data_IF_434425663213
#
_entry.id   IF_434425663213
#
_cell.length_a   1.000
_cell.length_b   1.000
_cell.length_c   1.000
_cell.angle_alpha   90.00
_cell.angle_beta   90.00
_cell.angle_gamma   90.00
#
_symmetry.space_group_name_H-M   'P 1'
#
loop_
_entity.id
_entity.type
_entity.pdbx_description
1 polymer ?
#
# COMPACT_ATOMS: atom_id res chain seq x y z
N UNK A 1 66.33 19.69 10.37
CA UNK A 1 65.37 19.29 9.27
C UNK A 1 64.26 18.39 9.87
N UNK A 2 63.14 18.65 10.47
CA UNK A 2 62.73 18.18 11.41
C UNK A 2 61.21 17.87 10.55
N UNK A 3 61.02 16.54 9.99
CA UNK A 3 59.66 16.34 9.20
C UNK A 3 58.71 16.49 10.49
N UNK A 4 57.44 17.29 10.29
CA UNK A 4 56.22 16.73 11.37
C UNK A 4 55.32 15.93 10.51
N UNK A 5 55.55 14.88 11.43
CA UNK A 5 54.06 13.45 10.56
C UNK A 5 52.51 13.51 11.48
N UNK A 6 52.12 14.58 10.00
CA UNK A 6 50.59 15.11 10.64
C UNK A 6 49.84 13.55 10.88
N UNK A 7 49.28 13.00 11.98
CA UNK A 7 48.82 11.88 12.11
C UNK A 7 47.36 12.40 11.41
N UNK A 8 46.75 11.87 10.07
CA UNK A 8 45.49 11.74 9.69
C UNK A 8 44.77 10.21 10.67
N UNK A 9 43.93 11.07 11.71
CA UNK A 9 43.13 10.07 12.33
C UNK A 9 41.40 10.21 11.78
N UNK A 10 41.49 9.28 10.66
CA UNK A 10 40.38 8.90 10.15
C UNK A 10 39.70 8.18 11.10
N UNK A 11 38.48 8.57 11.46
CA UNK A 11 37.21 8.64 12.65
C UNK A 11 36.46 7.51 11.24
N UNK A 12 36.66 6.33 11.91
CA UNK A 12 36.05 5.70 11.17
C UNK A 12 34.67 5.75 11.92
N UNK A 13 33.90 6.38 11.25
CA UNK A 13 32.05 6.18 11.22
C UNK A 13 32.00 4.82 11.27
N UNK A 14 31.58 4.42 13.17
CA UNK A 14 30.87 3.05 13.01
C UNK A 14 29.39 3.05 12.08
N UNK A 15 29.01 2.31 11.69
CA UNK A 15 27.42 1.90 11.18
C UNK A 15 26.45 2.25 12.25
N UNK A 16 26.67 2.24 13.58
CA UNK A 16 26.25 2.59 14.47
C UNK A 16 25.39 4.31 14.75
N UNK A 17 26.38 5.43 13.89
CA UNK A 17 26.46 6.49 13.99
C UNK A 17 25.42 6.62 12.60
N UNK A 18 24.83 6.16 11.59
CA UNK A 18 24.38 5.92 10.53
C UNK A 18 22.90 6.19 10.48
N UNK A 19 22.43 5.09 11.75
CA UNK A 19 20.89 5.06 11.66
C UNK A 19 20.27 5.98 11.66
N UNK A 20 18.94 6.52 10.92
CA UNK A 20 18.07 7.02 10.79
C UNK A 20 16.49 6.82 11.87
N UNK A 21 16.06 7.87 11.51
CA UNK A 21 14.84 7.62 12.27
C UNK A 21 13.70 6.53 11.49
N UNK A 22 14.28 6.61 9.79
CA UNK A 22 13.77 5.55 9.14
C UNK A 22 13.60 4.11 9.52
N UNK A 23 14.72 3.72 9.92
CA UNK A 23 15.11 2.41 10.61
C UNK A 23 14.64 2.13 11.82
N UNK A 24 14.33 2.97 12.52
CA UNK A 24 13.70 2.64 13.53
C UNK A 24 12.17 2.74 13.30
N UNK A 25 11.24 2.74 12.51
CA UNK A 25 10.09 2.97 11.66
C UNK A 25 10.06 1.37 11.36
N UNK A 26 11.34 0.99 10.39
CA UNK A 26 11.16 -0.30 9.60
C UNK A 26 11.35 -1.29 10.57
N UNK A 27 12.29 -1.24 11.51
CA UNK A 27 12.10 -2.22 12.52
C UNK A 27 11.01 -2.20 13.42
N UNK A 28 10.07 -1.08 13.95
CA UNK A 28 9.37 -0.82 14.70
C UNK A 28 7.75 -1.27 13.44
N UNK A 29 8.13 -1.50 12.21
CA UNK A 29 7.02 -1.96 11.24
C UNK A 29 6.77 -3.11 11.64
N UNK A 30 7.83 -4.01 10.99
CA UNK A 30 8.42 -5.37 11.37
C UNK A 30 8.03 -6.05 12.51
N UNK A 31 8.13 -5.24 13.97
CA UNK A 31 7.58 -5.96 15.07
C UNK A 31 6.12 -5.95 15.21
N UNK A 32 5.11 -5.04 14.49
CA UNK A 32 3.82 -4.87 14.56
C UNK A 32 3.16 -6.01 13.55
N UNK A 33 4.03 -5.85 12.70
CA UNK A 33 3.48 -6.66 11.40
C UNK A 33 3.64 -8.45 11.87
N UNK A 34 4.98 -9.02 12.66
CA UNK A 34 4.82 -9.85 13.77
C UNK A 34 3.91 -10.19 14.92
N UNK A 35 4.29 -9.53 15.30
CA UNK A 35 3.66 -9.71 16.73
C UNK A 35 2.47 -8.36 17.10
N UNK A 36 2.29 -7.51 16.79
CA UNK A 36 1.13 -6.57 17.27
C UNK A 36 1.93 -5.52 17.34
N UNK A 37 0.61 -4.54 18.16
CA UNK A 37 1.35 -3.26 18.72
C UNK A 37 1.33 -2.99 19.92
N UNK A 38 1.22 -4.41 20.87
CA UNK A 38 1.51 -4.45 22.53
C UNK A 38 3.20 -4.56 22.70
N UNK A 39 3.70 -5.12 21.63
CA UNK A 39 5.28 -6.04 21.29
C UNK A 39 5.80 -4.69 20.92
N UNK A 40 5.46 -3.37 20.32
CA UNK A 40 6.03 -2.17 19.69
C UNK A 40 7.00 -1.85 20.47
N UNK A 41 8.09 -2.13 21.55
CA UNK A 41 8.57 -1.16 22.69
C UNK A 41 9.86 -1.08 22.17
N UNK A 42 10.30 0.07 22.69
CA UNK A 42 11.67 0.81 22.33
C UNK A 42 12.70 0.12 22.86
N UNK A 43 12.62 -0.94 23.57
CA UNK A 43 13.73 -2.33 24.15
C UNK A 43 13.77 -3.32 22.88
N UNK A 44 12.65 -3.77 22.50
CA UNK A 44 13.02 -4.65 21.21
C UNK A 44 13.38 -3.86 20.41
N UNK A 45 13.53 -3.13 19.74
CA UNK A 45 13.51 -2.17 18.40
C UNK A 45 15.23 -1.89 18.63
N UNK A 46 15.60 -1.35 19.69
CA UNK A 46 16.79 -0.75 20.04
C UNK A 46 17.57 -2.05 20.12
N UNK A 47 16.96 -3.32 20.75
CA UNK A 47 17.82 -4.68 20.39
C UNK A 47 18.26 -5.24 19.10
N UNK A 48 17.21 -5.20 18.52
CA UNK A 48 16.57 -5.54 16.97
C UNK A 48 17.91 -4.62 15.72
N UNK A 49 18.31 -3.47 16.57
CA UNK A 49 18.91 -2.30 15.63
C UNK A 49 20.17 -2.29 16.56
N UNK A 50 20.59 -3.22 17.30
CA UNK A 50 21.92 -3.35 17.98
C UNK A 50 22.44 -2.23 18.48
N UNK A 51 21.70 -1.28 18.79
CA UNK A 51 21.83 0.37 19.76
C UNK A 51 21.24 0.29 20.99
N UNK A 52 21.85 1.32 22.17
CA UNK A 52 20.99 1.54 22.99
C UNK A 52 19.46 1.93 22.90
N UNK A 53 18.88 2.24 23.60
CA UNK A 53 18.15 2.42 24.34
C UNK A 53 17.85 4.12 24.46
N UNK A 54 18.79 4.67 24.92
CA UNK A 54 19.45 6.22 24.60
C UNK A 54 19.28 6.37 23.03
N UNK A 55 19.96 5.97 22.32
CA UNK A 55 19.23 6.27 20.50
C UNK A 55 18.17 6.72 20.09
N UNK A 56 17.10 5.78 20.90
CA UNK A 56 15.16 6.24 20.39
C UNK A 56 15.61 7.59 20.51
N UNK A 57 15.93 8.35 21.65
CA UNK A 57 15.18 9.94 22.16
C UNK A 57 16.28 10.86 21.21
N UNK A 58 16.91 10.28 20.21
CA UNK A 58 17.48 10.95 19.33
C UNK A 58 16.69 11.62 17.98
N UNK A 59 15.96 10.29 17.98
CA UNK A 59 14.72 10.43 16.52
C UNK A 59 13.12 10.54 16.71
N UNK A 60 12.90 10.13 18.04
CA UNK A 60 11.60 10.54 19.15
C UNK A 60 11.65 10.88 20.64
N UNK A 61 10.63 11.55 20.83
CA UNK A 61 10.00 12.51 21.59
C UNK A 61 9.47 11.46 22.84
N UNK A 62 9.48 10.47 22.42
CA UNK A 62 8.59 9.01 23.10
C UNK A 62 8.16 8.32 22.31
N UNK A 63 7.57 7.16 22.86
CA UNK A 63 6.60 5.76 22.19
C UNK A 63 5.47 6.39 21.33
N UNK A 64 4.96 7.34 21.62
CA UNK A 64 3.30 8.22 21.08
C UNK A 64 3.93 8.55 19.61
N UNK A 65 5.34 9.17 19.65
CA UNK A 65 5.77 9.87 18.30
C UNK A 65 6.21 8.61 17.66
N UNK A 66 7.21 7.60 17.95
CA UNK A 66 6.90 6.49 17.02
C UNK A 66 5.93 6.10 16.22
N UNK A 67 4.27 5.88 17.31
CA UNK A 67 3.22 4.88 16.57
C UNK A 67 2.83 6.13 15.71
N UNK A 68 3.23 7.66 15.89
CA UNK A 68 2.43 8.51 14.68
C UNK A 68 3.11 8.67 13.60
N UNK A 69 4.77 8.23 13.68
CA UNK A 69 5.72 8.07 12.76
C UNK A 69 5.21 6.63 11.93
N UNK A 70 4.74 5.71 12.54
CA UNK A 70 4.45 4.29 11.96
C UNK A 70 2.54 4.77 11.17
N UNK A 71 2.04 5.20 11.63
CA UNK A 71 1.20 5.84 11.00
C UNK A 71 1.23 6.50 9.60
N UNK A 72 1.97 7.51 9.69
CA UNK A 72 2.22 8.37 8.78
C UNK A 72 3.48 7.26 7.38
N UNK A 73 3.90 6.63 7.87
CA UNK A 73 4.64 5.92 7.04
C UNK A 73 3.22 5.04 6.63
N UNK A 74 2.29 4.52 7.27
CA UNK A 74 1.66 3.61 6.19
C UNK A 74 0.79 4.26 5.33
N UNK A 75 0.28 5.77 5.81
CA UNK A 75 -0.70 6.21 4.74
C UNK A 75 0.37 6.35 3.52
N UNK A 76 1.90 6.93 4.07
CA UNK A 76 2.07 6.93 2.34
C UNK A 76 2.92 5.62 1.88
N UNK A 77 3.02 4.35 2.30
CA UNK A 77 3.05 3.58 1.57
C UNK A 77 1.82 2.59 1.32
N UNK A 78 1.13 2.80 1.59
CA UNK A 78 -0.33 2.26 1.51
C UNK A 78 -1.53 2.79 1.03
N UNK A 79 -1.58 4.00 1.09
CA UNK A 79 -2.73 4.94 1.18
C UNK A 79 -2.36 5.81 -0.38
N UNK A 80 -1.55 6.34 -0.69
CA UNK A 80 -0.55 7.48 -1.28
C UNK A 80 -0.57 6.71 -2.65
N UNK A 81 0.18 5.12 -2.83
CA UNK A 81 0.03 4.71 -4.00
C UNK A 81 -1.05 4.22 -4.53
N UNK A 82 -2.57 3.74 -4.06
CA UNK A 82 -3.67 3.50 -5.47
C UNK A 82 -4.33 4.80 -5.49
N UNK A 83 -3.70 6.39 -4.56
CA UNK A 83 -4.47 7.46 -5.63
C UNK A 83 -3.77 7.74 -7.06
N UNK A 84 -1.96 7.49 -6.50
CA UNK A 84 -1.48 7.86 -7.49
C UNK A 84 -1.89 7.40 -8.80
N UNK A 85 -2.03 5.59 -8.66
CA UNK A 85 -2.09 4.87 -9.83
C UNK A 85 -3.11 5.26 -10.47
N UNK A 86 -4.40 5.69 -9.91
CA UNK A 86 -5.52 6.06 -10.57
C UNK A 86 -5.03 7.44 -11.56
N UNK A 87 -4.79 8.24 -11.08
CA UNK A 87 -4.17 9.52 -11.63
C UNK A 87 -3.55 9.21 -12.68
N UNK A 88 -2.20 8.57 -12.47
CA UNK A 88 -1.30 8.29 -14.00
C UNK A 88 -2.27 7.66 -15.27
N UNK A 89 -3.17 6.66 -14.64
CA UNK A 89 -3.63 5.99 -15.50
C UNK A 89 -4.92 6.93 -16.65
N UNK A 90 -4.54 8.21 -16.31
CA UNK A 90 -5.82 9.37 -17.35
C UNK A 90 -7.37 8.85 -16.99
N UNK A 91 -7.61 9.12 -17.98
CA UNK A 91 -9.62 8.79 -17.40
C UNK A 91 -10.12 7.87 -18.19
N UNK A 92 -9.38 6.97 -18.83
CA UNK A 92 -9.98 5.82 -19.41
C UNK A 92 -10.23 4.70 -18.09
N UNK A 93 -11.83 4.27 -17.74
CA UNK A 93 -11.94 3.66 -16.42
C UNK A 93 -11.12 2.03 -15.99
N UNK A 94 -11.14 1.95 -17.42
CA UNK A 94 -10.19 0.24 -17.11
C UNK A 94 -9.25 0.21 -17.63
N UNK A 95 -8.06 1.07 -17.71
CA UNK A 95 -6.80 1.62 -17.08
C UNK A 95 -6.36 2.02 -15.65
N UNK A 96 -7.29 2.98 -15.07
CA UNK A 96 -8.37 3.00 -13.93
C UNK A 96 -8.21 1.98 -13.00
N UNK A 97 -8.79 1.18 -13.21
CA UNK A 97 -9.21 -0.03 -12.31
C UNK A 97 -8.27 -0.74 -12.62
N UNK A 98 -7.34 -0.97 -13.44
CA UNK A 98 -6.73 -2.03 -13.99
C UNK A 98 -4.78 -0.98 -13.26
N UNK A 99 -4.71 -0.37 -12.72
CA UNK A 99 -3.93 0.42 -12.35
C UNK A 99 -4.18 0.49 -10.69
N UNK A 100 -5.28 0.72 -9.79
CA UNK A 100 -5.97 0.48 -8.65
C UNK A 100 -5.57 -0.62 -8.45
N UNK A 101 -6.08 -1.72 -8.92
CA UNK A 101 -5.70 -3.33 -8.61
C UNK A 101 -4.42 -3.36 -9.00
N UNK A 102 -3.42 -3.17 -9.67
CA UNK A 102 -2.17 -3.42 -9.88
C UNK A 102 -1.55 -2.90 -8.58
N UNK A 103 -1.89 -2.17 -8.11
CA UNK A 103 -1.08 -1.82 -6.63
C UNK A 103 -1.38 -3.26 -5.72
N UNK A 104 -2.42 -3.83 -5.52
CA UNK A 104 -3.18 -4.87 -4.52
C UNK A 104 -2.10 -6.11 -5.31
N UNK A 105 -2.97 -6.73 -6.22
CA UNK A 105 -2.05 -7.72 -7.18
C UNK A 105 -0.91 -8.00 -7.16
N UNK A 106 0.40 -6.60 -7.73
CA UNK A 106 1.41 -7.09 -7.60
C UNK A 106 2.22 -6.81 -6.51
N UNK A 107 1.42 -6.23 -5.17
CA UNK A 107 2.30 -5.63 -4.03
C UNK A 107 3.16 -4.63 -4.49
N UNK A 108 3.30 -3.65 -5.27
CA UNK A 108 3.70 -2.30 -5.62
C UNK A 108 3.78 -1.35 -5.17
N UNK A 109 4.27 -1.06 -3.80
CA UNK A 109 4.07 -0.39 -2.86
C UNK A 109 2.81 0.05 -2.61
N UNK A 110 2.71 -1.01 -1.96
CA UNK A 110 1.69 -1.83 -0.67
C UNK A 110 2.33 -2.96 -0.01
N UNK A 111 2.22 -3.06 1.28
CA UNK A 111 2.52 -3.99 2.17
C UNK A 111 1.05 -4.50 2.60
N UNK A 112 0.28 -5.79 2.35
CA UNK A 112 -0.67 -6.68 2.80
C UNK A 112 -0.56 -6.36 4.32
N UNK A 113 0.64 -6.90 4.43
CA UNK A 113 0.62 -7.47 6.03
C UNK A 113 0.71 -6.61 7.10
N UNK A 114 1.38 -5.20 6.20
CA UNK A 114 1.29 -3.89 7.15
C UNK A 114 -0.04 -3.23 7.25
N UNK A 115 -0.88 -3.07 5.55
CA UNK A 115 -2.13 -3.07 6.12
C UNK A 115 -3.32 -3.61 7.01
N UNK A 116 -2.58 -5.01 7.06
CA UNK A 116 -3.65 -6.23 7.91
C UNK A 116 -3.74 -5.82 9.40
N UNK A 117 -2.13 -5.23 10.28
CA UNK A 117 -1.44 -4.86 11.24
C UNK A 117 -2.10 -4.06 11.47
N UNK A 118 -1.99 -2.54 10.70
CA UNK A 118 -2.89 -1.37 11.37
C UNK A 118 -4.24 -1.35 11.07
N UNK A 119 -4.92 -1.97 10.46
CA UNK A 119 -6.31 -2.49 11.47
C UNK A 119 -7.05 -3.61 12.75
N UNK A 120 -5.78 -4.42 12.57
CA UNK A 120 -5.67 -4.93 13.97
C UNK A 120 -5.40 -4.06 14.90
N UNK A 121 -4.57 -3.34 14.77
CA UNK A 121 -4.20 -1.75 15.68
C UNK A 121 -5.48 -1.41 15.86
N UNK A 122 -6.06 -0.51 15.00
CA UNK A 122 -7.51 0.01 15.45
C UNK A 122 -8.63 -0.62 16.02
N UNK A 123 -8.66 -2.11 15.99
CA UNK A 123 -9.55 -2.99 17.26
C UNK A 123 -9.48 -2.27 18.64
N UNK A 124 -8.41 -1.56 18.96
CA UNK A 124 -7.39 -1.03 20.69
C UNK A 124 -7.36 -0.14 20.66
N UNK A 125 -7.26 1.04 19.26
CA UNK A 125 -7.19 2.52 19.53
C UNK A 125 -8.15 2.99 19.16
N UNK A 126 -8.90 3.69 19.65
CA UNK A 126 -10.03 4.99 18.59
C UNK A 126 -9.62 5.59 18.10
N UNK A 127 -8.45 6.01 17.72
CA UNK A 127 -7.80 7.32 17.41
C UNK A 127 -7.40 6.64 16.00
N UNK A 128 -6.54 4.91 16.07
CA UNK A 128 -6.28 4.05 14.81
C UNK A 128 -7.36 4.29 14.15
N UNK A 129 -8.37 3.82 14.05
CA UNK A 129 -9.70 3.63 14.49
C UNK A 129 -10.23 4.70 13.30
N UNK A 130 -10.21 5.32 13.80
CA UNK A 130 -10.94 6.67 13.04
C UNK A 130 -9.77 7.12 11.72
N UNK A 131 -8.24 7.03 11.69
CA UNK A 131 -7.52 7.13 10.50
C UNK A 131 -7.81 5.86 9.90
N UNK A 132 -7.92 4.84 10.09
CA UNK A 132 -8.08 3.52 9.45
C UNK A 132 -9.83 3.70 8.90
N UNK A 133 -10.59 4.51 9.07
CA UNK A 133 -12.04 4.27 8.82
C UNK A 133 -12.24 5.73 7.49
N UNK A 134 -11.34 6.58 7.80
CA UNK A 134 -11.12 7.93 7.13
C UNK A 134 -10.38 7.12 5.63
N UNK A 135 -9.53 6.78 6.00
CA UNK A 135 -8.78 5.86 4.70
C UNK A 135 -9.38 4.82 3.95
N UNK A 136 -10.48 4.42 4.24
CA UNK A 136 -11.35 3.34 3.74
C UNK A 136 -12.29 4.09 3.03
N UNK A 137 -13.27 5.36 3.56
CA UNK A 137 -13.50 5.77 2.82
C UNK A 137 -13.20 6.35 1.64
N UNK A 138 -11.76 6.91 2.20
CA UNK A 138 -10.67 7.44 0.49
C UNK A 138 -10.44 6.23 -0.09
N UNK A 139 -10.47 5.40 0.08
CA UNK A 139 -10.19 4.48 -0.92
C UNK A 139 -11.53 3.76 -1.67
N UNK A 140 -12.77 4.22 -0.79
CA UNK A 140 -13.72 3.75 -1.45
C UNK A 140 -14.52 4.52 -2.16
N UNK A 141 -13.98 6.15 -2.03
CA UNK A 141 -14.66 7.47 -3.12
C UNK A 141 -13.76 6.86 -4.93
N UNK A 142 -12.68 6.59 -4.03
CA UNK A 142 -11.58 6.60 -5.40
C UNK A 142 -12.03 5.55 -6.62
N UNK A 143 -12.27 4.41 -6.11
CA UNK A 143 -13.15 3.00 -7.19
C UNK A 143 -14.54 3.90 -6.98
N UNK A 144 -15.32 4.51 -6.53
CA UNK A 144 -17.23 5.33 -7.14
C UNK A 144 -16.29 6.08 -8.13
N UNK A 145 -15.02 7.09 -8.33
CA UNK A 145 -14.89 7.64 -8.91
C UNK A 145 -14.54 6.79 -10.57
N UNK A 146 -14.07 5.78 -10.30
CA UNK A 146 -14.17 4.37 -11.46
C UNK A 146 -15.06 4.41 -12.24
N UNK A 147 -15.88 3.68 -11.01
CA UNK A 147 -17.46 3.06 -11.31
C UNK A 147 -18.29 3.79 -12.18
N UNK A 148 -18.28 5.33 -11.63
CA UNK A 148 -18.86 6.35 -12.55
C UNK A 148 -18.29 6.53 -13.26
N UNK A 149 -17.07 6.02 -14.13
CA UNK A 149 -16.57 6.42 -15.56
C UNK A 149 -17.00 5.06 -16.18
N UNK A 150 -17.16 4.14 -15.46
CA UNK A 150 -17.63 3.27 -15.92
C UNK A 150 -19.00 3.21 -16.78
N UNK A 151 -19.85 4.27 -16.25
CA UNK A 151 -21.09 4.28 -16.49
C UNK A 151 -22.10 4.16 -15.62
N UNK A 152 -21.81 3.66 -14.37
CA UNK A 152 -22.47 3.88 -13.15
C UNK A 152 -23.07 5.07 -12.48
N UNK A 153 -24.27 4.98 -12.34
CA UNK A 153 -24.44 6.33 -11.51
C UNK A 153 -25.34 6.02 -10.26
N UNK A 154 -24.74 7.19 -9.06
CA UNK A 154 -25.25 7.02 -7.61
C UNK A 154 -25.06 6.26 -6.89
N UNK A 155 -26.02 5.59 -6.64
CA UNK A 155 -25.95 4.27 -5.47
C UNK A 155 -25.15 3.00 -6.26
N UNK A 156 -25.37 2.92 -7.49
CA UNK A 156 -25.00 1.32 -7.63
C UNK A 156 -23.52 1.52 -8.09
N UNK A 157 -23.15 2.63 -8.32
CA UNK A 157 -21.51 2.88 -8.62
C UNK A 157 -20.77 2.94 -7.06
N UNK A 158 -21.38 3.53 -5.64
CA UNK A 158 -21.34 3.37 -4.48
C UNK A 158 -21.18 2.11 -3.83
N UNK A 159 -22.00 1.19 -4.63
CA UNK A 159 -22.16 -0.08 -3.98
C UNK A 159 -21.27 -0.87 -4.40
N UNK A 160 -20.86 -0.65 -5.96
CA UNK A 160 -19.67 -1.99 -6.94
C UNK A 160 -18.43 -1.68 -6.17
N UNK A 161 -18.44 0.41 -5.94
CA UNK A 161 -17.07 0.08 -4.87
C UNK A 161 -16.92 -0.37 -3.55
N UNK A 162 -17.88 -0.21 -2.94
CA UNK A 162 -17.74 -0.90 -1.32
C UNK A 162 -17.43 -2.52 -1.80
N UNK A 163 -18.29 -3.33 -2.48
CA UNK A 163 -17.82 -4.37 -2.76
C UNK A 163 -16.20 -5.43 -3.20
N UNK A 164 -16.22 -3.94 -4.01
CA UNK A 164 -14.87 -4.09 -5.06
C UNK A 164 -14.12 -4.37 -3.43
N UNK A 165 -14.22 -3.17 -2.69
CA UNK A 165 -13.08 -2.83 -1.73
C UNK A 165 -13.05 -3.83 -0.32
N UNK A 166 -14.91 -3.94 -0.16
CA UNK A 166 -14.43 -5.21 1.01
C UNK A 166 -14.16 -6.78 0.51
N UNK A 167 -14.57 -7.01 -0.34
CA UNK A 167 -13.81 -7.70 -1.07
C UNK A 167 -12.01 -8.02 -1.14
N UNK A 168 -10.90 -7.06 -1.42
CA UNK A 168 -9.85 -7.22 -1.46
C UNK A 168 -9.48 -6.95 -0.19
N UNK A 169 -10.38 -6.04 0.65
CA UNK A 169 -10.31 -5.91 2.64
C UNK A 169 -10.35 -7.69 3.17
N UNK A 170 -11.23 -8.04 2.79
CA UNK A 170 -11.60 -9.67 3.03
C UNK A 170 -10.75 -10.74 2.64
N UNK A 171 -10.18 -10.44 1.49
CA UNK A 171 -9.02 -11.59 1.16
C UNK A 171 -8.01 -11.78 1.42
N UNK A 172 -7.15 -10.20 2.00
CA UNK A 172 -5.64 -10.16 2.79
C UNK A 172 -6.88 -10.31 4.40
N UNK A 173 -7.50 -10.29 5.31
CA UNK A 173 -8.27 -10.44 6.44
C UNK A 173 -7.90 -12.01 6.73
N UNK A 174 -8.74 -12.35 5.84
CA UNK A 174 -8.66 -14.47 5.52
C UNK A 174 -7.64 -14.97 5.62
N UNK A 175 -6.71 -13.88 5.47
CA UNK A 175 -5.15 -14.47 5.17
C UNK A 175 -4.58 -15.32 4.04
N UNK A 176 -5.31 -15.17 2.77
CA UNK A 176 -5.30 -16.21 1.79
C UNK A 176 -4.29 -15.71 1.11
N UNK A 177 -3.14 -16.07 0.49
CA UNK A 177 -2.16 -16.67 0.11
C UNK A 177 -2.16 -17.41 -1.41
N UNK A 178 -2.44 -17.01 -2.39
CA UNK A 178 -2.24 -17.32 -3.78
C UNK A 178 -1.19 -16.11 -4.65
N UNK A 179 -0.60 -17.83 -5.59
CA UNK A 179 0.68 -16.70 -5.81
C UNK A 179 0.30 -16.09 -7.11
N UNK A 180 1.04 -14.79 -7.33
CA UNK A 180 0.87 -13.76 -8.22
C UNK A 180 0.30 -14.08 -9.54
N UNK A 181 0.97 -15.03 -10.08
CA UNK A 181 0.59 -15.40 -11.55
C UNK A 181 -0.95 -15.47 -11.70
N UNK A 182 -1.36 -16.23 -10.58
CA UNK A 182 -2.84 -17.13 -10.28
C UNK A 182 -3.95 -15.81 -10.19
N UNK A 183 -3.49 -14.66 -8.93
CA UNK A 183 -4.55 -13.55 -9.05
C UNK A 183 -4.14 -12.86 -10.15
N UNK A 184 -3.23 -13.03 -11.16
CA UNK A 184 -3.37 -12.10 -12.08
C UNK A 184 -4.48 -13.01 -13.13
N UNK A 185 -4.10 -14.31 -13.19
CA UNK A 185 -4.97 -15.17 -14.03
C UNK A 185 -6.48 -14.85 -13.50
N UNK A 186 -6.89 -14.83 -12.53
CA UNK A 186 -8.53 -14.54 -12.30
C UNK A 186 -8.88 -13.18 -12.41
N UNK A 187 -7.63 -11.95 -12.68
CA UNK A 187 -8.00 -11.38 -12.50
C UNK A 187 -9.74 -10.41 -13.71
N UNK A 188 -9.69 -11.11 -14.92
CA UNK A 188 -10.41 -11.01 -15.84
C UNK A 188 -12.01 -11.04 -15.45
N UNK A 189 -12.21 -12.04 -14.59
CA UNK A 189 -13.06 -12.78 -14.33
C UNK A 189 -13.74 -12.06 -12.82
N UNK A 190 -12.50 -12.02 -12.13
CA UNK A 190 -12.84 -11.03 -10.92
C UNK A 190 -13.76 -9.96 -11.22
N UNK A 191 -12.87 -9.07 -12.22
CA UNK A 191 -13.46 -7.65 -13.00
C UNK A 191 -14.88 -8.01 -13.54
N UNK A 192 -15.33 -8.98 -15.15
CA UNK A 192 -16.29 -9.36 -15.28
C UNK A 192 -17.25 -9.50 -14.16
N UNK A 193 -17.31 -9.87 -12.84
CA UNK A 193 -18.16 -10.08 -11.85
C UNK A 193 -18.55 -8.56 -11.01
N UNK A 194 -17.72 -8.17 -10.76
CA UNK A 194 -17.34 -6.73 -9.91
C UNK A 194 -17.78 -5.40 -10.67
N UNK A 195 -17.43 -5.64 -12.27
CA UNK A 195 -18.10 -4.34 -13.15
C UNK A 195 -19.25 -4.41 -13.69
N UNK A 196 -19.26 -6.27 -14.04
CA UNK A 196 -20.61 -6.49 -14.46
C UNK A 196 -20.89 -6.94 -16.17
N UNK A 197 -19.62 -7.10 -16.64
CA UNK A 197 -19.70 -7.21 -17.81
C UNK A 197 -17.70 -7.70 -18.31
N UNK A 198 -18.02 -8.31 -19.95
CA UNK A 198 -16.59 -8.84 -19.96
C UNK A 198 -15.79 -7.57 -20.57
N UNK A 199 -15.29 -6.34 -20.24
CA UNK A 199 -14.37 -5.77 -20.50
C UNK A 199 -12.89 -5.94 -21.09
N UNK A 200 -12.74 -7.02 -20.19
CA UNK A 200 -11.15 -7.55 -20.46
C UNK A 200 -11.34 -8.70 -21.24
N UNK A 201 -11.89 -9.28 -21.61
CA UNK A 201 -12.25 -10.54 -22.87
C UNK A 201 -10.56 -10.23 -23.68
N UNK A 202 -10.58 -9.28 -24.06
CA UNK A 202 -9.25 -9.16 -25.11
C UNK A 202 -7.74 -9.57 -24.66
N UNK A 203 -8.00 -9.28 -22.94
CA UNK A 203 -6.88 -9.31 -21.78
C UNK A 203 -6.20 -10.14 -21.64
N UNK A 204 -7.21 -11.22 -22.03
CA UNK A 204 -7.04 -12.91 -21.01
C UNK A 204 -5.68 -13.12 -21.46
N UNK A 205 -4.72 -13.92 -20.74
CA UNK A 205 -3.62 -13.86 -20.92
C UNK A 205 -2.96 -12.90 -19.86
N UNK A 206 -2.08 -14.18 -18.92
CA UNK A 206 -0.89 -13.01 -17.79
C UNK A 206 0.41 -11.49 -18.42
N UNK A 207 0.41 -12.24 -19.44
CA UNK A 207 1.49 -11.10 -19.79
C UNK A 207 0.51 -9.71 -20.06
N UNK A 208 -0.34 -9.84 -20.68
CA UNK A 208 -1.05 -8.21 -20.87
C UNK A 208 -1.73 -7.76 -19.90
N UNK A 209 -2.66 -8.52 -19.16
CA UNK A 209 -2.88 -8.07 -17.89
C UNK A 209 -2.08 -7.44 -16.85
N UNK A 210 -0.70 -8.28 -16.71
CA UNK A 210 0.01 -7.82 -16.19
C UNK A 210 0.93 -6.29 -16.47
N UNK A 211 1.20 -6.61 -17.81
CA UNK A 211 1.10 -4.93 -18.69
C UNK A 211 0.41 -3.65 -17.98
N UNK A 212 -0.88 -4.74 -18.14
CA UNK A 212 -1.88 -3.12 -18.05
C UNK A 212 -1.60 -3.05 -16.63
N UNK A 213 -1.67 -3.55 -15.53
CA UNK A 213 -1.56 -3.43 -14.53
C UNK A 213 -0.55 -2.62 -13.79
N UNK A 214 0.68 -2.43 -14.87
CA UNK A 214 1.98 -1.51 -14.47
C UNK A 214 1.74 -0.25 -15.21
N UNK A 215 -0.06 -0.05 -15.75
CA UNK A 215 0.39 1.00 -16.17
C UNK A 215 1.02 0.96 -17.63
N UNK A 216 1.60 -0.30 -18.58
CA UNK A 216 1.83 -0.03 -20.12
C UNK A 216 0.83 -0.20 -20.98
N UNK A 217 1.05 0.64 -21.95
CA UNK A 217 0.08 0.64 -23.25
C UNK A 217 -0.06 -0.66 -23.60
N UNK A 218 -1.31 -0.81 -23.91
CA UNK A 218 -1.34 -2.81 -24.25
C UNK A 218 -2.02 -2.26 -25.54
N UNK A 219 -2.08 -1.21 -26.35
CA UNK A 219 -3.22 -0.74 -27.34
C UNK A 219 -4.72 -1.36 -27.27
N UNK A 220 -5.11 -0.92 -26.38
CA UNK A 220 -6.80 -0.83 -26.30
C UNK A 220 -6.87 -0.19 -27.49
N UNK A 221 -8.07 -0.57 -27.87
CA UNK A 221 -8.82 -0.42 -29.16
C UNK A 221 -8.93 1.18 -29.15
N UNK A 222 -8.35 1.86 -30.17
CA UNK A 222 -9.01 3.47 -30.36
C UNK A 222 -10.02 3.59 -30.64
N UNK A 223 -10.76 4.52 -29.49
CA UNK A 223 -11.92 4.93 -29.33
C UNK A 223 -12.06 4.66 -27.89
N UNK A 224 -12.47 5.76 -27.50
CA UNK A 224 -12.60 6.18 -25.67
C UNK A 224 -13.91 5.26 -24.97
N UNK A 225 -13.30 4.93 -23.69
CA UNK A 225 -14.44 3.68 -23.35
C UNK A 225 -16.30 4.73 -24.06
N UNK A 226 -16.62 4.28 -24.08
CA UNK A 226 -17.86 4.66 -24.44
C UNK A 226 -19.37 4.18 -23.37
N UNK A 227 -19.47 4.54 -22.85
CA UNK A 227 -20.42 4.61 -21.53
C UNK A 227 -21.31 3.47 -22.16
N UNK A 228 -21.88 2.40 -21.64
CA UNK A 228 -23.06 1.84 -21.85
C UNK A 228 -24.24 3.02 -22.51
N UNK A 229 -24.95 3.31 -23.30
CA UNK A 229 -26.16 3.38 -22.65
C UNK A 229 -27.30 2.33 -23.06
N UNK A 230 -28.08 2.49 -21.48
CA UNK A 230 -29.43 1.70 -21.75
C UNK A 230 -30.16 1.60 -22.76
#
# INVERSE_FOLDING_TARGET
>A
MTETKLLKSGLKTTKKDQLGQADWINAAKKILIKHGITEVKIEKIATKLKVTVGSFYWHFSGRPALYDALIENWLTTNTKPLAQAVKSAGDDPRRQYLAFFGVWVLERNFDPSYDTAVRMWSRSSPKIGAIVALVDAERIEILVGIYLRFGYLGEEARMRARVTYYHQVGYYAMNIHEPTAERISLAPDYAKILVGFDWMADLRGTDKVRRAMRGEDIGYPDGGWVAKSD
#
